data_IF_614328441609
#
_entry.id   IF_614328441609
#
_cell.length_a   1.000
_cell.length_b   1.000
_cell.length_c   1.000
_cell.angle_alpha   90.00
_cell.angle_beta   90.00
_cell.angle_gamma   90.00
#
_symmetry.space_group_name_H-M   'P 1'
#
loop_
_entity.id
_entity.type
_entity.pdbx_description
1 polymer ?
#
# COMPACT_ATOMS: atom_id res chain seq x y z
N UNK A 1 5.76 -4.12 2.21
CA UNK A 1 5.05 -3.11 2.02
C UNK A 1 4.50 -2.54 3.14
N UNK A 2 3.69 -1.49 2.54
CA UNK A 2 2.92 -0.48 3.71
C UNK A 2 1.82 -1.24 4.24
N UNK A 3 1.17 -1.05 5.43
CA UNK A 3 0.01 -1.43 5.81
C UNK A 3 -1.61 -1.26 5.18
N UNK A 4 -2.26 -2.22 5.29
CA UNK A 4 -3.68 -2.26 4.75
C UNK A 4 -4.72 -0.49 5.43
N UNK A 5 -4.36 -0.19 6.45
CA UNK A 5 -4.82 0.67 6.96
C UNK A 5 -4.19 2.36 6.10
N UNK A 6 -3.16 2.28 6.13
CA UNK A 6 -1.81 3.32 4.95
C UNK A 6 -2.39 3.01 3.81
N UNK A 7 -2.93 2.31 2.85
CA UNK A 7 -3.27 2.56 1.41
C UNK A 7 -4.70 3.16 1.22
N UNK A 8 -5.61 2.51 2.47
CA UNK A 8 -6.44 3.10 2.48
C UNK A 8 -6.73 4.71 2.72
N UNK A 9 -5.97 4.87 3.76
CA UNK A 9 -5.88 6.11 4.05
C UNK A 9 -5.15 7.27 2.81
N UNK A 10 -4.12 6.35 2.08
CA UNK A 10 -3.93 7.18 0.65
C UNK A 10 -4.89 6.65 -0.22
N UNK A 11 -5.66 6.33 -0.76
CA UNK A 11 -6.98 6.14 -1.29
C UNK A 11 -8.12 7.31 -0.92
N UNK A 12 -8.16 7.09 0.10
CA UNK A 12 -9.75 8.02 0.34
C UNK A 12 -9.03 9.85 -0.06
N UNK A 13 -7.68 9.80 0.29
CA UNK A 13 -7.45 11.02 -0.14
C UNK A 13 -7.41 11.29 -1.39
N UNK A 14 -6.97 10.45 -2.38
CA UNK A 14 -6.62 10.33 -3.48
C UNK A 14 -7.96 10.48 -4.66
N UNK A 15 -9.29 9.43 -3.52
CA UNK A 15 -10.44 9.77 -4.21
C UNK A 15 -11.06 10.86 -4.43
N UNK A 16 -10.72 12.06 -3.35
CA UNK A 16 -11.17 13.48 -3.50
C UNK A 16 -11.16 13.93 -4.89
N UNK A 17 -9.72 14.03 -5.38
CA UNK A 17 -9.43 14.28 -6.46
C UNK A 17 -9.81 14.18 -7.65
N UNK A 18 -11.36 12.57 -7.71
CA UNK A 18 -11.28 11.52 -9.07
C UNK A 18 -12.54 11.49 -8.52
N UNK A 19 -13.31 11.96 -7.83
CA UNK A 19 -14.90 11.72 -7.46
C UNK A 19 -15.87 11.13 -8.59
N UNK A 20 -15.46 11.18 -9.89
CA UNK A 20 -16.02 9.88 -11.27
C UNK A 20 -15.69 8.55 -10.68
N UNK A 21 -14.70 8.09 -9.73
CA UNK A 21 -14.16 6.84 -9.55
C UNK A 21 -15.68 5.81 -9.05
N UNK A 22 -15.76 4.92 -8.77
CA UNK A 22 -16.09 3.98 -8.44
C UNK A 22 -15.48 3.69 -6.89
N UNK A 23 -16.11 4.14 -6.05
CA UNK A 23 -15.36 4.08 -4.79
C UNK A 23 -14.93 3.13 -4.47
N UNK A 24 -16.11 1.44 -4.68
CA UNK A 24 -16.04 0.71 -3.82
C UNK A 24 -14.96 -0.47 -4.59
N UNK A 25 -15.24 -0.23 -6.04
CA UNK A 25 -13.86 -0.82 -7.26
C UNK A 25 -12.62 -0.25 -6.47
N UNK A 26 -12.49 1.06 -6.47
CA UNK A 26 -11.11 1.45 -5.75
C UNK A 26 -10.80 1.25 -4.53
N UNK A 27 -11.18 1.18 -3.64
CA UNK A 27 -10.96 1.04 -2.40
C UNK A 27 -10.38 -0.83 -2.68
N UNK A 28 -10.96 -1.49 -2.92
CA UNK A 28 -10.68 -2.81 -3.09
C UNK A 28 -9.36 -3.15 -4.12
N UNK A 29 -9.27 -2.38 -5.34
CA UNK A 29 -7.80 -2.22 -5.91
C UNK A 29 -6.91 -1.74 -4.88
N UNK A 30 -6.70 -0.89 -4.32
CA UNK A 30 -5.88 -0.74 -3.03
C UNK A 30 -5.43 -1.82 -2.46
N UNK A 31 -6.09 -3.28 -2.02
CA UNK A 31 -6.21 -3.83 -1.05
C UNK A 31 -5.44 -4.99 -1.98
N UNK A 32 -5.40 -5.18 -3.11
CA UNK A 32 -5.51 -6.29 -4.01
C UNK A 32 -4.34 -7.01 -4.54
N UNK A 33 -3.06 -5.99 -4.37
CA UNK A 33 -1.88 -6.51 -4.61
C UNK A 33 -1.43 -7.29 -3.64
N UNK A 34 -1.71 -7.31 -2.37
CA UNK A 34 -1.07 -8.04 -1.09
C UNK A 34 -2.20 -9.42 -0.80
N UNK A 35 -2.38 -10.13 -1.99
CA UNK A 35 -3.79 -10.84 -1.92
C UNK A 35 -2.77 -12.47 -2.60
N UNK A 36 -1.49 -12.43 -2.51
CA UNK A 36 -0.85 -13.69 -2.49
C UNK A 36 -0.90 -14.52 -1.33
N UNK A 37 -1.48 -16.03 -1.85
CA UNK A 37 -1.54 -16.91 -0.66
C UNK A 37 -0.43 -17.43 -0.09
N UNK A 38 -0.30 -16.97 1.45
CA UNK A 38 1.02 -17.16 1.60
C UNK A 38 0.95 -18.98 1.59
N UNK A 39 2.39 -19.11 1.61
CA UNK A 39 2.54 -21.09 2.14
C UNK A 39 2.58 -21.08 3.95
N UNK A 40 2.85 -22.13 4.23
CA UNK A 40 2.83 -22.38 5.62
C UNK A 40 3.54 -21.50 6.77
N UNK A 41 4.68 -21.04 6.03
CA UNK A 41 5.88 -20.46 6.64
C UNK A 41 5.84 -19.21 6.66
N UNK A 42 4.62 -18.40 5.64
CA UNK A 42 4.58 -17.34 5.38
C UNK A 42 6.19 -16.82 4.50
N UNK A 43 6.67 -17.77 3.62
CA UNK A 43 7.95 -17.75 3.17
C UNK A 43 7.75 -17.41 1.31
N UNK A 44 6.50 -17.80 1.24
CA UNK A 44 6.40 -17.84 -0.42
C UNK A 44 5.33 -17.63 -0.59
N UNK A 45 4.64 -17.04 -1.71
CA UNK A 45 2.99 -16.42 -1.90
C UNK A 45 2.66 -17.16 -3.57
N UNK A 46 1.70 -17.31 -4.01
CA UNK A 46 0.96 -17.52 -4.92
C UNK A 46 -0.17 -16.64 -5.30
N UNK A 47 -0.16 -15.99 -6.49
CA UNK A 47 1.11 -15.56 -7.34
C UNK A 47 2.22 -14.95 -6.37
N UNK A 48 3.52 -15.16 -6.73
CA UNK A 48 4.80 -14.32 -5.75
C UNK A 48 4.83 -12.59 -6.66
N UNK A 49 5.27 -11.96 -5.06
CA UNK A 49 5.23 -10.75 -5.51
C UNK A 49 6.24 -10.19 -6.83
N UNK A 50 6.81 -10.81 -7.22
CA UNK A 50 6.76 -10.26 -8.57
C UNK A 50 6.14 -10.25 -9.38
N UNK A 51 4.76 -10.96 -9.50
CA UNK A 51 3.56 -10.60 -10.13
C UNK A 51 2.92 -9.82 -9.74
N UNK A 52 2.42 -10.05 -8.15
CA UNK A 52 1.42 -8.92 -7.85
C UNK A 52 1.50 -7.11 -7.75
N UNK A 53 2.88 -7.11 -7.00
CA UNK A 53 3.53 -6.26 -7.14
C UNK A 53 4.73 -5.47 -8.01
N UNK A 54 4.76 -6.36 -9.15
CA UNK A 54 5.67 -5.85 -10.55
C UNK A 54 7.26 -5.34 -9.93
N UNK A 55 7.56 -5.86 -8.75
CA UNK A 55 8.62 -6.22 -8.04
C UNK A 55 9.90 -7.03 -7.94
N UNK A 56 11.01 -6.80 -8.88
CA UNK A 56 11.81 -8.17 -8.39
C UNK A 56 12.24 -7.96 -7.13
N UNK A 57 12.62 -8.75 -6.40
CA UNK A 57 12.79 -8.75 -5.25
C UNK A 57 14.47 -8.78 -5.08
N UNK A 58 14.93 -9.49 -5.80
CA UNK A 58 16.55 -9.74 -6.12
C UNK A 58 17.28 -8.21 -6.10
N UNK A 59 16.31 -7.15 -7.01
CA UNK A 59 17.07 -6.44 -6.93
C UNK A 59 16.51 -4.95 -6.86
N UNK A 60 15.07 -5.34 -5.90
CA UNK A 60 14.33 -4.15 -5.53
C UNK A 60 14.29 -3.12 -6.46
N UNK A 61 13.97 -3.51 -8.03
CA UNK A 61 13.31 -2.98 -8.54
C UNK A 61 11.84 -3.09 -9.22
N UNK A 62 11.12 -1.97 -8.69
CA UNK A 62 9.76 -1.79 -8.98
C UNK A 62 9.56 -1.14 -10.84
N UNK A 63 8.86 -1.99 -11.61
CA UNK A 63 8.21 -2.19 -12.64
C UNK A 63 6.29 -1.62 -12.92
N UNK A 64 6.08 -0.95 -12.14
CA UNK A 64 4.39 -0.26 -12.04
C UNK A 64 4.10 -0.04 -13.25
N UNK A 65 4.87 0.93 -13.97
CA UNK A 65 4.15 1.11 -15.46
C UNK A 65 4.50 0.25 -16.01
N UNK A 66 4.26 -1.05 -16.00
CA UNK A 66 3.99 -2.47 -16.80
C UNK A 66 2.86 -2.51 -16.50
N UNK A 67 2.66 -2.39 -15.47
CA UNK A 67 0.90 -2.85 -14.99
C UNK A 67 0.31 -1.22 -15.28
N UNK A 68 0.45 -0.30 -15.38
CA UNK A 68 -0.44 0.93 -15.81
C UNK A 68 -0.56 0.51 -17.53
N UNK A 69 0.77 0.81 -18.09
CA UNK A 69 0.66 0.30 -19.89
C UNK A 69 -0.21 -1.07 -19.73
N UNK A 70 -0.07 -2.16 -19.53
CA UNK A 70 -1.58 -3.39 -20.22
C UNK A 70 -2.60 -3.73 -19.26
N UNK A 71 -2.46 -2.75 -18.21
CA UNK A 71 -4.05 -2.70 -17.65
C UNK A 71 -4.76 -1.78 -17.40
N UNK A 72 -4.17 -0.08 -17.60
CA UNK A 72 -5.00 1.16 -17.48
C UNK A 72 -4.86 1.95 -18.52
N UNK A 73 -3.62 2.07 -19.29
CA UNK A 73 -3.79 2.58 -20.53
C UNK A 73 -4.86 2.38 -21.79
N UNK A 74 -5.34 3.61 -22.18
CA UNK A 74 -6.22 3.53 -23.20
C UNK A 74 -7.85 3.09 -22.50
N UNK A 75 -7.48 2.53 -21.26
CA UNK A 75 -8.87 2.41 -20.68
C UNK A 75 -9.98 3.45 -20.67
N UNK A 76 -11.25 3.21 -20.98
CA UNK A 76 -11.90 4.21 -21.08
C UNK A 76 -12.87 4.37 -19.62
N UNK A 77 -12.75 5.15 -18.62
CA UNK A 77 -12.86 5.12 -17.38
C UNK A 77 -15.00 5.05 -17.79
N UNK A 78 -15.53 6.19 -18.86
CA UNK A 78 -16.70 5.95 -19.00
C UNK A 78 -17.43 5.22 -19.34
N UNK A 79 -16.78 4.21 -20.17
CA UNK A 79 -17.36 2.13 -20.64
C UNK A 79 -17.34 1.25 -19.96
N UNK A 80 -15.83 1.99 -18.51
CA UNK A 80 -15.40 0.58 -17.85
C UNK A 80 -14.89 0.87 -16.36
N UNK A 81 -16.01 1.79 -16.11
CA UNK A 81 -15.93 2.59 -14.41
C UNK A 81 -15.40 1.81 -13.17
N UNK A 82 -15.91 0.45 -13.06
CA UNK A 82 -15.09 -0.46 -12.40
C UNK A 82 -14.13 -0.83 -12.28
N UNK A 83 -14.15 -1.42 -13.77
CA UNK A 83 -12.50 -2.26 -13.82
C UNK A 83 -11.44 -1.20 -13.81
N UNK A 84 -11.37 0.39 -14.37
CA UNK A 84 -10.83 1.22 -14.10
C UNK A 84 -10.87 1.85 -13.53
N UNK A 85 -11.79 1.77 -12.18
CA UNK A 85 -11.51 2.36 -10.35
C UNK A 85 -10.69 1.55 -9.53
N UNK A 86 -10.90 -0.12 -10.45
CA UNK A 86 -10.32 -1.09 -9.77
C UNK A 86 -8.75 -1.11 -9.69
N UNK A 87 -8.47 -1.00 -11.42
CA UNK A 87 -7.05 -1.17 -11.76
C UNK A 87 -6.16 0.29 -11.26
N UNK A 88 -7.35 1.55 -10.90
CA UNK A 88 -6.25 2.57 -10.81
C UNK A 88 -5.73 2.03 -9.01
N UNK A 89 -6.91 1.70 -8.23
CA UNK A 89 -6.71 1.77 -6.98
C UNK A 89 -5.33 0.76 -6.86
N UNK A 90 -5.39 -0.62 -7.51
CA UNK A 90 -3.99 -1.44 -7.70
C UNK A 90 -3.02 -0.78 -7.97
N UNK A 91 -2.72 0.12 -9.28
CA UNK A 91 -1.75 0.54 -9.25
C UNK A 91 -1.12 1.84 -8.30
N UNK A 92 -2.18 2.64 -8.11
CA UNK A 92 -2.01 3.00 -6.69
C UNK A 92 -1.11 2.61 -5.42
N UNK A 93 -1.56 1.18 -5.25
CA UNK A 93 -0.85 0.72 -4.44
C UNK A 93 0.84 0.13 -4.61
N UNK A 94 0.88 -0.36 -5.74
CA UNK A 94 2.76 -0.35 -6.66
C UNK A 94 2.64 1.10 -6.10
N UNK A 95 2.60 2.39 -6.05
CA UNK A 95 2.95 3.41 -6.03
C UNK A 95 3.29 3.67 -4.78
N UNK A 96 2.33 3.40 -3.49
CA UNK A 96 2.70 3.44 -2.19
C UNK A 96 3.37 2.73 -1.62
N UNK A 97 3.74 1.64 -2.33
CA UNK A 97 4.81 0.45 -1.49
C UNK A 97 6.17 0.94 -1.80
N UNK A 98 6.08 1.55 -3.30
CA UNK A 98 7.45 1.83 -3.60
C UNK A 98 8.21 3.22 -2.75
N UNK A 99 6.81 4.34 -2.56
CA UNK A 99 7.57 5.26 -1.75
C UNK A 99 7.53 4.83 -0.06
N UNK A 100 6.90 3.57 0.31
CA UNK A 100 7.09 3.17 1.83
C UNK A 100 8.57 2.70 1.93
N UNK A 101 8.81 1.64 0.70
CA UNK A 101 10.35 1.26 0.98
C UNK A 101 11.57 2.07 0.98
N UNK A 102 11.41 3.70 0.24
CA UNK A 102 11.89 4.54 -0.41
C UNK A 102 12.16 5.49 1.25
N UNK A 103 11.10 5.31 1.80
CA UNK A 103 10.74 6.69 2.77
C UNK A 103 10.97 6.16 3.86
N UNK A 104 10.46 4.79 4.62
CA UNK A 104 10.22 4.28 5.86
C UNK A 104 10.72 3.03 5.69
N UNK A 105 11.05 2.35 4.72
CA UNK A 105 11.81 0.86 5.72
C UNK A 105 13.59 1.27 5.29
N UNK A 106 13.80 1.74 3.98
CA UNK A 106 15.10 1.93 3.92
C UNK A 106 15.70 3.41 5.27
N UNK A 107 14.49 4.06 5.44
CA UNK A 107 15.03 5.00 6.77
C UNK A 107 15.36 3.84 8.25
N UNK A 108 14.47 3.18 8.04
CA UNK A 108 13.98 1.90 9.10
C UNK A 108 15.43 1.02 9.42
N UNK A 109 15.71 0.66 8.47
CA UNK A 109 17.33 0.01 8.35
C UNK A 109 18.15 0.83 8.95
N UNK A 110 18.49 2.24 8.19
CA UNK A 110 19.42 2.85 8.77
C UNK A 110 19.69 3.48 10.04
N UNK A 111 18.26 3.97 10.57
CA UNK A 111 18.25 4.13 12.25
C UNK A 111 18.13 3.16 13.18
N UNK A 112 18.02 2.00 12.91
CA UNK A 112 18.20 0.50 13.53
C UNK A 112 19.39 0.08 13.21
N UNK A 113 20.31 0.68 12.61
CA UNK A 113 21.39 -0.54 12.48
C UNK A 113 21.94 -1.34 13.31
N UNK A 114 22.12 -0.96 14.88
CA UNK A 114 22.72 -1.67 15.84
C UNK A 114 21.76 -2.51 15.93
N UNK A 115 20.56 -2.67 15.96
CA UNK A 115 19.45 -4.11 15.98
C UNK A 115 19.22 -4.81 14.81
N UNK A 116 19.94 -4.02 13.42
CA UNK A 116 20.35 -4.92 12.25
C UNK A 116 21.61 -6.15 12.28
N UNK A 117 22.58 -5.59 13.13
CA UNK A 117 23.66 -6.09 13.66
C UNK A 117 23.57 -7.59 14.54
N UNK A 118 22.43 -7.27 15.40
CA UNK A 118 22.58 -8.36 16.04
C UNK A 118 21.27 -9.90 16.12
N UNK A 119 20.47 -9.32 15.15
CA UNK A 119 19.30 -10.50 15.06
C UNK A 119 19.10 -10.10 13.38
N UNK A 120 18.55 -11.41 13.08
CA UNK A 120 18.08 -11.53 11.72
C UNK A 120 17.11 -9.97 10.96
N UNK A 121 17.55 -10.16 10.03
CA UNK A 121 16.33 -9.45 9.08
C UNK A 121 14.81 -9.60 9.47
N UNK A 122 14.24 -11.07 9.81
CA UNK A 122 12.75 -11.49 9.41
C UNK A 122 12.72 -10.53 11.25
N UNK A 123 13.71 -11.37 12.15
CA UNK A 123 13.36 -10.65 13.46
C UNK A 123 12.95 -9.10 13.86
N UNK A 124 14.14 -8.10 12.89
CA UNK A 124 13.84 -6.97 13.31
C UNK A 124 12.72 -6.39 12.74
N UNK A 125 12.25 -6.81 11.24
CA UNK A 125 10.99 -6.45 10.73
C UNK A 125 9.85 -7.16 11.76
N UNK A 126 9.83 -7.87 12.03
CA UNK A 126 8.56 -8.54 13.23
C UNK A 126 8.53 -7.79 14.48
N UNK A 127 9.21 -7.47 15.10
CA UNK A 127 9.26 -6.09 15.92
C UNK A 127 8.78 -4.74 14.99
N UNK A 128 9.55 -4.55 14.12
CA UNK A 128 9.21 -2.85 13.89
C UNK A 128 7.45 -2.93 13.41
N UNK A 129 7.13 -4.13 12.78
CA UNK A 129 6.04 -4.19 12.01
C UNK A 129 5.12 -3.88 13.13
N UNK A 130 5.39 -4.59 14.31
CA UNK A 130 4.08 -4.13 15.53
C UNK A 130 3.50 -2.87 15.56
N UNK A 131 4.92 -1.72 15.94
CA UNK A 131 4.45 -0.40 15.38
C UNK A 131 3.72 -0.04 14.15
N UNK A 132 3.88 -0.55 13.01
CA UNK A 132 3.45 -0.13 12.21
C UNK A 132 1.52 -0.40 12.02
N UNK A 133 1.03 -1.80 12.29
CA UNK A 133 -0.30 -2.28 12.31
C UNK A 133 -0.67 -2.01 13.41
N UNK A 134 0.07 -2.04 14.82
CA UNK A 134 -0.38 -1.32 16.08
C UNK A 134 -1.01 0.82 15.72
N UNK A 135 -0.27 1.17 14.75
CA UNK A 135 -0.90 2.56 14.48
C UNK A 135 -1.99 2.75 13.44
N UNK A 136 -2.24 1.21 12.96
CA UNK A 136 -3.08 1.10 11.83
C UNK A 136 -4.38 0.89 13.16
N UNK A 137 -4.33 -0.17 13.88
CA UNK A 137 -5.32 -0.08 14.92
C UNK A 137 -5.58 1.16 15.77
N UNK A 138 -4.53 1.63 16.05
CA UNK A 138 -4.92 3.33 16.79
C UNK A 138 -5.74 4.53 16.18
N UNK A 139 -5.13 4.09 14.65
CA UNK A 139 -6.05 5.24 13.58
C UNK A 139 -7.40 4.91 13.81
N UNK A 140 -7.77 3.58 13.71
CA UNK A 140 -9.30 2.69 13.43
C UNK A 140 -10.14 3.08 15.09
N UNK A 141 -9.19 3.06 15.79
CA UNK A 141 -9.98 3.57 17.42
C UNK A 141 -10.37 5.33 17.35
N UNK A 142 -9.34 6.06 16.66
CA UNK A 142 -9.58 6.98 17.19
C UNK A 142 -10.28 8.12 15.72
N UNK A 143 -10.87 7.09 15.26
CA UNK A 143 -11.41 7.60 14.02
C UNK A 143 -12.53 6.61 13.63
N UNK A 144 -13.56 6.28 14.09
CA UNK A 144 -14.42 5.49 14.45
C UNK A 144 -15.31 5.82 12.67
N UNK A 145 -15.50 6.92 12.34
CA UNK A 145 -16.04 7.76 11.46
C UNK A 145 -14.99 7.67 10.08
N UNK A 146 -13.99 6.42 9.84
CA UNK A 146 -13.23 6.78 8.57
C UNK A 146 -14.12 5.40 7.72
N UNK A 147 -14.29 6.29 6.45
CA UNK A 147 -15.17 6.38 5.59
C UNK A 147 -14.70 5.17 4.77
N UNK A 148 -13.61 4.99 4.22
CA UNK A 148 -12.99 3.94 3.55
C UNK A 148 -12.74 2.74 4.51
N UNK A 149 -12.98 2.77 5.34
CA UNK A 149 -12.48 1.33 6.43
C UNK A 149 -13.89 0.80 6.20
N UNK A 150 -15.47 1.69 6.44
CA UNK A 150 -16.27 1.57 6.86
C UNK A 150 -17.32 0.73 5.95
N UNK A 151 -16.50 1.44 4.74
CA UNK A 151 -17.58 0.84 3.24
C UNK A 151 -16.21 -0.41 2.71
N UNK A 152 -15.22 -0.78 3.00
CA UNK A 152 -14.41 -1.63 3.12
C UNK A 152 -15.01 -2.83 3.77
N UNK A 153 -15.77 -2.87 5.07
CA UNK A 153 -16.08 -3.65 5.86
C UNK A 153 -17.65 -3.89 5.27
N UNK A 154 -18.31 -3.28 5.29
CA UNK A 154 -20.00 -3.21 5.03
C UNK A 154 -20.28 -3.80 3.42
N UNK A 155 -19.30 -3.46 2.41
CA UNK A 155 -19.22 -4.15 1.00
C UNK A 155 -19.27 -5.24 0.51
N UNK A 156 -19.58 -6.20 -0.29
CA UNK A 156 -19.08 -7.20 -0.94
C UNK A 156 -18.13 -6.81 -1.40
N UNK A 157 -17.11 -8.19 -1.48
CA UNK A 157 -15.90 -8.32 -2.17
C UNK A 157 -16.21 -8.59 -3.36
N UNK A 158 -16.11 -7.57 -4.74
CA UNK A 158 -16.14 -7.99 -5.77
C UNK A 158 -15.49 -8.82 -6.75
N UNK A 159 -16.44 -9.10 -7.78
CA UNK A 159 -15.49 -9.67 -8.43
C UNK A 159 -14.50 -8.92 -9.55
N UNK A 160 -13.40 -9.59 -9.47
CA UNK A 160 -11.80 -9.14 -10.15
C UNK A 160 -11.57 -9.50 -11.56
N UNK A 161 -11.05 -8.96 -12.45
CA UNK A 161 -10.61 -9.09 -13.93
C UNK A 161 -9.50 -9.17 -14.19
N UNK A 162 -8.60 -9.65 -13.35
CA UNK A 162 -6.95 -9.85 -13.55
C UNK A 162 -6.70 -10.82 -13.70
N UNK A 163 -6.30 -11.12 -15.25
CA UNK A 163 -5.92 -12.89 -15.84
C UNK A 163 -4.41 -12.87 -14.18
N UNK A 164 -3.60 -12.81 -13.91
CA UNK A 164 -2.65 -12.68 -12.94
C UNK A 164 -2.75 -12.98 -11.39
N UNK A 165 -3.96 -12.44 -10.56
CA UNK A 165 -4.78 -12.61 -9.71
C UNK A 165 -5.90 -13.38 -9.27
N UNK A 166 -5.88 -15.05 -8.99
CA UNK A 166 -6.69 -15.70 -8.82
C UNK A 166 -8.08 -14.54 -7.85
N UNK A 167 -9.56 -15.12 -8.49
CA UNK A 167 -10.51 -14.29 -7.35
C UNK A 167 -10.20 -15.42 -6.31
N UNK A 168 -9.97 -16.45 -5.71
CA UNK A 168 -10.01 -17.42 -4.74
C UNK A 168 -9.03 -16.89 -3.42
N UNK A 169 -7.64 -16.21 -4.07
CA UNK A 169 -6.99 -15.95 -3.47
C UNK A 169 -7.03 -14.54 -2.54
N UNK A 170 -7.64 -13.44 -3.80
CA UNK A 170 -8.33 -12.18 -3.16
C UNK A 170 -9.96 -12.28 -2.27
N UNK A 171 -10.38 -12.92 -2.38
CA UNK A 171 -11.57 -13.18 -1.59
C UNK A 171 -10.54 -13.57 -0.34
N UNK A 172 -9.76 -14.53 -0.16
CA UNK A 172 -9.69 -15.62 1.26
C UNK A 172 -8.39 -14.08 1.90
N UNK A 173 -7.76 -13.38 1.29
CA UNK A 173 -6.98 -12.04 1.59
C UNK A 173 -8.19 -10.85 2.09
N UNK A 174 -9.33 -10.48 1.65
CA UNK A 174 -9.85 -9.88 1.55
C UNK A 174 -10.97 -9.90 3.30
N UNK A 175 -11.06 -10.86 3.03
CA UNK A 175 -11.55 -11.44 3.82
C UNK A 175 -10.59 -11.94 5.47
N UNK A 176 -9.55 -12.54 5.26
CA UNK A 176 -8.40 -12.12 6.24
C UNK A 176 -8.11 -10.73 6.93
N UNK A 177 -8.07 -9.33 5.97
CA UNK A 177 -8.07 -7.90 6.10
C UNK A 177 -9.25 -7.97 7.38
N UNK A 178 -10.26 -8.01 6.78
CA UNK A 178 -11.86 -7.86 7.63
C UNK A 178 -11.60 -8.48 9.36
N UNK A 179 -10.75 -9.52 9.04
CA UNK A 179 -10.78 -10.55 10.61
C UNK A 179 -10.63 -9.46 11.76
N UNK A 180 -8.71 -9.66 10.62
CA UNK A 180 -7.61 -8.95 11.63
C UNK A 180 -8.19 -7.59 12.08
N UNK A 181 -8.74 -7.10 11.72
CA UNK A 181 -9.21 -5.32 12.07
C UNK A 181 -10.31 -5.20 12.95
N UNK A 182 -11.15 -6.58 12.94
CA UNK A 182 -12.59 -6.71 13.67
C UNK A 182 -12.17 -7.80 14.93
N UNK A 183 -11.27 -8.21 15.33
CA UNK A 183 -10.85 -9.04 16.07
C UNK A 183 -9.50 -8.89 16.45
N UNK A 184 -9.42 -8.17 16.91
CA UNK A 184 -8.26 -7.24 17.25
C UNK A 184 -7.57 -8.18 18.69
N UNK A 185 -6.64 -8.20 19.01
CA UNK A 185 -5.92 -8.89 19.85
C UNK A 185 -6.35 -7.74 21.48
N UNK A 186 -7.68 -8.67 22.53
CA UNK A 186 -7.65 -7.61 23.73
C UNK A 186 -6.76 -7.40 24.37
N UNK A 187 -5.52 -7.71 24.58
CA UNK A 187 -4.22 -7.19 25.32
C UNK A 187 -3.56 -5.99 24.26
N UNK A 188 -3.48 -5.82 22.99
CA UNK A 188 -3.38 -4.68 22.43
C UNK A 188 -2.98 -3.77 23.28
N UNK A 189 -1.70 -3.18 23.84
CA UNK A 189 -2.05 -1.50 24.27
C UNK A 189 -1.37 -0.42 22.72
N UNK A 190 -2.33 0.30 22.67
CA UNK A 190 -2.24 1.13 21.75
C UNK A 190 -1.62 2.54 22.35
N UNK A 191 -1.73 3.03 23.63
CA UNK A 191 -1.45 4.16 24.03
C UNK A 191 0.20 3.86 24.97
N UNK A 192 0.87 3.70 23.80
CA UNK A 192 2.37 3.56 24.08
C UNK A 192 3.36 4.04 23.50
N UNK A 193 4.64 4.67 23.53
CA UNK A 193 5.35 5.16 22.73
C UNK A 193 6.20 3.85 21.58
N UNK A 194 5.73 4.41 20.11
CA UNK A 194 6.05 4.07 18.87
C UNK A 194 8.14 4.61 18.77
N UNK A 195 8.57 3.78 18.96
CA UNK A 195 10.02 3.63 18.53
C UNK A 195 10.50 3.51 17.06
N UNK A 196 9.86 2.69 16.39
CA UNK A 196 10.03 2.92 14.87
C UNK A 196 9.54 3.68 14.12
N UNK A 197 8.11 4.07 14.23
CA UNK A 197 7.23 5.00 13.19
C UNK A 197 6.54 5.08 14.54
N UNK A 198 6.04 6.46 14.64
CA UNK A 198 5.15 7.15 14.86
C UNK A 198 4.12 7.78 13.89
N UNK A 199 2.52 7.98 15.06
CA UNK A 199 1.93 8.14 14.00
C UNK A 199 1.95 10.15 13.85
N UNK A 200 2.85 10.58 13.92
CA UNK A 200 3.15 11.78 13.02
C UNK A 200 3.94 11.60 12.28
N UNK A 201 4.83 11.00 12.07
CA UNK A 201 5.87 10.44 10.49
C UNK A 201 4.72 9.68 9.56
N UNK A 202 4.41 8.50 10.22
CA UNK A 202 3.13 8.11 9.38
C UNK A 202 1.69 8.91 8.02
N UNK A 203 1.59 9.89 9.12
CA UNK A 203 0.33 10.85 8.83
C UNK A 203 0.84 11.78 7.64
N UNK A 204 2.18 12.27 7.95
CA UNK A 204 3.21 12.85 6.83
C UNK A 204 3.56 12.27 5.50
N UNK A 205 4.07 10.62 5.87
CA UNK A 205 4.02 9.50 4.76
C UNK A 205 2.41 9.75 4.16
N UNK A 206 1.61 9.79 4.35
CA UNK A 206 -0.15 9.30 3.85
C UNK A 206 -0.22 10.61 3.32
N UNK A 207 0.00 12.02 3.41
CA UNK A 207 -0.34 13.22 2.78
C UNK A 207 0.42 13.40 1.95
N UNK A 208 1.78 13.46 1.49
CA UNK A 208 2.48 13.24 0.78
C UNK A 208 2.59 12.21 -0.10
N UNK A 209 2.37 11.01 0.24
CA UNK A 209 2.49 9.90 -0.50
C UNK A 209 1.12 10.58 -1.60
N UNK A 210 -0.04 10.56 -1.19
CA UNK A 210 -1.43 10.90 -1.62
C UNK A 210 -1.00 11.97 -2.85
N UNK A 211 -0.41 13.12 -2.73
CA UNK A 211 -0.30 14.20 -3.05
C UNK A 211 0.80 13.96 -4.60
N UNK A 212 1.30 13.08 -4.32
CA UNK A 212 2.54 12.86 -5.29
C UNK A 212 1.93 11.58 -6.07
N UNK A 213 1.33 10.76 -5.92
CA UNK A 213 -0.07 9.73 -6.23
C UNK A 213 -1.18 10.70 -7.50
N UNK A 214 -1.78 11.58 -7.02
CA UNK A 214 -2.18 12.62 -7.49
C UNK A 214 -1.14 13.10 -8.87
N UNK A 215 -0.28 13.66 -8.47
CA UNK A 215 0.54 14.57 -9.50
C UNK A 215 1.02 13.47 -10.59
N UNK A 216 1.20 11.89 -10.32
CA UNK A 216 1.50 11.19 -11.10
C UNK A 216 0.57 10.67 -12.25
N UNK A 217 -0.63 10.59 -11.59
CA UNK A 217 -1.84 10.29 -12.47
C UNK A 217 -2.19 11.32 -13.84
N UNK A 218 -2.10 12.70 -13.25
CA UNK A 218 -1.98 13.73 -14.34
C UNK A 218 -0.80 13.61 -15.25
N UNK A 219 0.21 12.92 -14.84
CA UNK A 219 1.69 13.40 -15.47
C UNK A 219 1.33 12.10 -16.85
N UNK A 220 0.51 10.94 -16.00
CA UNK A 220 0.81 9.70 -17.19
C UNK A 220 -0.57 9.87 -17.75
N UNK A 221 -1.86 10.72 -17.52
CA UNK A 221 -3.00 11.38 -18.69
C UNK A 221 -2.21 11.93 -20.06
N UNK A 222 -0.79 12.83 -19.53
CA UNK A 222 -0.16 13.09 -20.75
C UNK A 222 0.27 12.46 -21.64
N UNK A 223 -0.12 10.98 -21.55
CA UNK A 223 0.82 10.01 -22.16
C UNK A 223 1.61 8.87 -21.40
N UNK A 224 1.75 8.18 -21.71
CA UNK A 224 2.71 7.18 -21.18
C UNK A 224 4.46 7.27 -21.78
N UNK A 225 5.57 7.64 -20.51
CA UNK A 225 6.87 7.75 -21.08
C UNK A 225 7.16 6.65 -21.88
N UNK A 226 7.93 6.95 -22.67
CA UNK A 226 8.84 5.92 -23.29
C UNK A 226 10.04 5.44 -22.42
N UNK A 227 10.14 4.23 -22.38
CA UNK A 227 11.58 3.96 -22.18
C UNK A 227 11.27 3.67 -20.58
N UNK A 228 10.50 4.48 -19.49
CA UNK A 228 10.30 4.11 -18.06
C UNK A 228 9.93 2.95 -17.93
N UNK A 229 9.64 2.24 -16.88
CA UNK A 229 9.49 0.94 -15.53
C UNK A 229 8.58 1.55 -14.26
N UNK A 230 9.01 2.66 -14.03
CA UNK A 230 9.30 3.18 -12.62
C UNK A 230 8.12 4.33 -12.79
N UNK A 231 7.18 4.63 -12.16
CA UNK A 231 6.43 6.43 -12.11
C UNK A 231 6.99 7.18 -11.17
N UNK A 232 7.79 6.44 -10.02
CA UNK A 232 8.90 7.07 -9.55
C UNK A 232 10.15 7.63 -10.34
N UNK A 233 10.15 7.85 -11.43
CA UNK A 233 11.08 8.22 -12.31
C UNK A 233 10.45 9.64 -13.05
N UNK A 234 9.43 9.36 -12.70
CA UNK A 234 8.38 11.31 -12.87
C UNK A 234 8.84 11.78 -12.14
N UNK A 235 9.54 11.65 -10.95
CA UNK A 235 8.96 12.34 -9.91
C UNK A 235 10.53 13.03 -9.47
N UNK A 236 10.78 14.48 -9.18
CA UNK A 236 11.97 14.60 -8.70
C UNK A 236 12.72 14.04 -7.90
N UNK A 237 14.08 14.17 -7.36
CA UNK A 237 15.07 13.52 -6.51
C UNK A 237 13.98 14.20 -4.81
N UNK A 238 13.95 15.03 -4.74
CA UNK A 238 13.31 15.09 -3.58
C UNK A 238 12.02 14.78 -3.10
N UNK A 239 11.29 14.49 -4.06
CA UNK A 239 9.58 14.17 -4.02
C UNK A 239 9.66 12.95 -3.42
N UNK A 240 10.75 12.29 -4.49
CA UNK A 240 11.41 10.66 -3.71
C UNK A 240 11.98 10.40 -2.71
N UNK A 241 12.51 11.30 -2.18
CA UNK A 241 13.78 11.42 -1.14
C UNK A 241 13.09 10.80 -0.20
N UNK A 242 14.34 9.72 0.57
CA UNK A 242 14.07 9.29 2.04
C UNK A 242 13.64 9.91 2.94
N UNK A 243 13.09 9.47 4.21
CA UNK A 243 13.24 10.37 5.22
C UNK A 243 14.15 10.21 6.53
N UNK A 244 14.20 11.49 6.78
CA UNK A 244 15.25 11.94 7.81
C UNK A 244 14.97 10.85 9.55
N UNK A 245 16.09 10.58 10.13
CA UNK A 245 15.41 9.52 11.43
C UNK A 245 15.34 11.19 12.46
N UNK A 246 14.79 10.73 13.18
CA UNK A 246 13.92 9.47 13.86
C UNK A 246 12.74 9.53 13.48
N UNK A 247 12.25 8.07 12.95
CA UNK A 247 11.17 8.16 12.37
C UNK A 247 9.63 7.80 13.36
N UNK A 248 10.38 7.35 14.70
CA UNK A 248 9.51 6.94 15.82
C UNK A 248 10.26 7.89 16.85
N UNK A 249 9.10 7.86 17.67
CA UNK A 249 9.27 8.31 18.98
C UNK A 249 10.37 8.55 19.87
N UNK A 250 11.12 9.49 20.73
CA UNK A 250 12.91 9.73 21.47
C UNK A 250 12.40 8.98 22.75
#
# INVERSE_FOLDING_TARGET
MATWIAHLRIAEKVFQHFPELDEISFLYGNLAPDSGLPNEDWTQFEPPRKVTHYLDEATHVYTDLLFYAEYLDGLELKKHKNSYSFRLGYFIHLITDQFWWRKIVGTTETNNEALFSTKSRGEVFDLIKTDWYDLDHKYLRDHPGYVFWNKFFDSDIPNISLPFLPQKAFEVQMNYIKEYYTTPDPDRVLDRSYPYLNARILDLFINETSQAVVRLIHLLEGGLPKDMKSSLSLLSPEESASYYPPLGDL
#
